data_IF_391189547354
#
_entry.id   IF_391189547354
#
_cell.length_a   1.000
_cell.length_b   1.000
_cell.length_c   1.000
_cell.angle_alpha   90.00
_cell.angle_beta   90.00
_cell.angle_gamma   90.00
#
_symmetry.space_group_name_H-M   'P 1'
#
loop_
_entity.id
_entity.type
_entity.pdbx_description
1 polymer ?
#
# COMPACT_ATOMS: atom_id res chain seq x y z
N UNK A 1 -15.31 -5.08 10.53
CA UNK A 1 -15.46 -5.81 9.06
C UNK A 1 -15.12 -7.23 9.11
N UNK A 2 -15.45 -8.09 8.48
CA UNK A 2 -15.21 -9.74 8.51
C UNK A 2 -13.63 -9.84 8.38
N UNK A 3 -13.14 -10.78 8.92
CA UNK A 3 -12.23 -11.49 8.66
C UNK A 3 -11.33 -11.42 6.99
N UNK A 4 -10.55 -11.20 6.31
CA UNK A 4 -10.47 -10.70 4.94
C UNK A 4 -10.18 -12.03 4.11
N UNK A 5 -9.91 -13.04 5.24
CA UNK A 5 -9.84 -14.52 4.50
C UNK A 5 -10.76 -15.52 4.42
N UNK A 6 -12.27 -14.88 5.12
CA UNK A 6 -13.48 -15.18 4.94
C UNK A 6 -14.05 -14.72 3.98
N UNK A 7 -13.57 -13.61 3.56
CA UNK A 7 -14.07 -12.39 2.26
C UNK A 7 -14.00 -13.21 1.01
N UNK A 8 -12.45 -13.46 1.08
CA UNK A 8 -11.99 -14.01 -0.09
C UNK A 8 -12.13 -15.58 -0.50
N UNK A 9 -12.06 -16.33 0.34
CA UNK A 9 -13.28 -17.59 0.51
C UNK A 9 -14.70 -17.45 -0.20
N UNK A 10 -15.08 -16.63 -0.14
CA UNK A 10 -16.93 -15.98 -0.43
C UNK A 10 -16.68 -15.56 -2.02
N UNK A 11 -15.78 -15.04 -2.80
CA UNK A 11 -15.85 -14.44 -3.73
C UNK A 11 -15.14 -15.11 -4.67
N UNK A 12 -15.30 -14.88 -6.01
CA UNK A 12 -14.46 -15.49 -6.96
C UNK A 12 -13.22 -14.33 -6.98
N UNK A 13 -12.05 -14.81 -7.92
CA UNK A 13 -11.13 -13.60 -7.78
C UNK A 13 -11.11 -12.42 -8.44
N UNK A 14 -11.85 -12.52 -9.17
CA UNK A 14 -12.23 -10.74 -9.96
C UNK A 14 -13.23 -9.89 -9.09
N UNK A 15 -14.30 -10.74 -8.53
CA UNK A 15 -15.11 -10.12 -7.27
C UNK A 15 -13.87 -9.50 -5.90
N UNK A 16 -12.76 -10.96 -5.56
CA UNK A 16 -12.11 -10.50 -4.33
C UNK A 16 -11.04 -8.85 -4.87
N UNK A 17 -10.85 -9.50 -5.94
CA UNK A 17 -9.44 -8.39 -6.34
C UNK A 17 -10.42 -6.99 -6.77
N UNK A 18 -11.53 -6.74 -7.40
CA UNK A 18 -12.67 -5.36 -6.94
C UNK A 18 -12.86 -4.95 -5.57
N UNK A 19 -13.11 -6.07 -4.29
CA UNK A 19 -13.60 -5.77 -3.15
C UNK A 19 -11.95 -5.14 -2.86
N UNK A 20 -10.99 -5.23 -2.96
CA UNK A 20 -9.53 -4.90 -2.23
C UNK A 20 -9.22 -3.50 -3.27
N UNK A 21 -9.49 -3.58 -4.77
CA UNK A 21 -8.98 -1.95 -5.19
C UNK A 21 -10.20 -1.09 -4.40
N UNK A 22 -11.82 -1.36 -4.28
CA UNK A 22 -12.33 -0.47 -4.06
C UNK A 22 -12.01 0.21 -2.55
N UNK A 23 -11.41 -0.81 -1.78
CA UNK A 23 -10.76 -0.72 -0.39
C UNK A 23 -9.65 0.72 -0.44
N UNK A 24 -9.01 -0.19 -1.47
CA UNK A 24 -7.34 0.91 -1.62
C UNK A 24 -7.69 2.10 -2.07
N UNK A 25 -8.88 2.25 -3.39
CA UNK A 25 -8.87 3.79 -3.71
C UNK A 25 -9.95 4.15 -2.27
N UNK A 26 -10.69 4.05 -1.51
CA UNK A 26 -11.16 4.32 -0.47
C UNK A 26 -10.41 4.95 0.71
N UNK A 27 -9.42 4.19 1.14
CA UNK A 27 -8.38 4.55 2.32
C UNK A 27 -7.72 5.44 1.97
N UNK A 28 -7.12 5.14 0.49
CA UNK A 28 -6.21 6.26 -0.24
C UNK A 28 -6.80 7.76 -0.13
N UNK A 29 -7.95 7.70 -0.29
CA UNK A 29 -8.85 9.19 -0.73
C UNK A 29 -9.04 9.24 0.21
N UNK A 30 -8.74 8.67 1.70
CA UNK A 30 -8.80 9.77 3.23
C UNK A 30 -7.65 9.61 3.84
N UNK A 31 -6.65 8.49 3.64
CA UNK A 31 -5.28 8.98 4.64
C UNK A 31 -4.16 8.55 3.21
N UNK A 32 -4.50 8.59 2.34
CA UNK A 32 -3.47 8.20 1.29
C UNK A 32 -2.73 6.92 1.21
N UNK A 33 -1.19 6.63 1.08
CA UNK A 33 -0.89 5.55 0.81
C UNK A 33 -0.06 4.78 2.21
N UNK A 34 -0.64 6.10 3.29
CA UNK A 34 0.29 5.58 4.53
C UNK A 34 -0.88 4.78 5.26
N UNK A 35 -2.33 5.18 4.57
CA UNK A 35 -2.98 5.03 5.34
C UNK A 35 -3.22 3.53 4.75
N UNK A 36 -3.18 3.12 3.53
CA UNK A 36 -3.11 1.29 2.56
C UNK A 36 -1.97 0.64 3.00
N UNK A 37 -0.86 1.45 3.59
CA UNK A 37 0.42 0.29 4.27
C UNK A 37 -0.06 0.48 5.50
N UNK A 38 -0.59 0.98 6.53
CA UNK A 38 -1.21 0.89 8.29
C UNK A 38 -2.11 -0.62 7.99
N UNK A 39 -2.76 -0.65 6.74
CA UNK A 39 -3.57 -2.13 7.26
C UNK A 39 -3.01 -2.97 6.14
N UNK A 40 -1.90 -3.63 7.07
CA UNK A 40 -1.46 -5.01 6.60
C UNK A 40 -1.86 -6.06 5.99
N UNK A 41 -3.63 -6.52 6.63
CA UNK A 41 -3.58 -7.38 5.48
C UNK A 41 -3.68 -7.32 4.40
N UNK A 42 -4.58 -5.95 4.12
CA UNK A 42 -4.34 -5.93 2.58
C UNK A 42 -3.03 -6.19 1.35
N UNK A 43 -2.09 -5.83 2.47
CA UNK A 43 -1.09 -5.57 1.69
C UNK A 43 -0.42 -6.86 0.49
N UNK A 44 -0.57 -7.86 0.49
CA UNK A 44 -0.58 -9.10 0.04
C UNK A 44 -1.97 -8.96 -0.96
N UNK A 45 -2.30 -8.47 -1.56
CA UNK A 45 -3.67 -8.28 -2.44
C UNK A 45 -3.62 -6.68 -3.37
N UNK A 46 -2.79 -6.12 -2.72
CA UNK A 46 -2.60 -4.42 -3.39
C UNK A 46 -1.91 -4.87 -5.31
N UNK A 47 -1.53 -5.61 -4.89
CA UNK A 47 -0.36 -5.36 -6.49
C UNK A 47 -1.18 -6.47 -7.31
N UNK A 48 -1.79 -7.25 -6.96
CA UNK A 48 -2.86 -8.22 -7.91
C UNK A 48 -4.16 -7.44 -8.14
N UNK A 49 -4.93 -6.63 -7.16
CA UNK A 49 -6.09 -5.95 -7.42
C UNK A 49 -5.59 -4.39 -8.47
N UNK A 50 -4.70 -4.16 -8.09
CA UNK A 50 -3.86 -2.58 -8.89
C UNK A 50 -3.71 -3.20 -10.18
N UNK A 51 -3.40 -4.44 -10.59
CA UNK A 51 -2.81 -5.33 -11.71
C UNK A 51 -4.29 -5.88 -12.78
N UNK A 52 -4.98 -6.29 -11.47
CA UNK A 52 -6.27 -6.58 -12.22
C UNK A 52 -7.11 -5.35 -12.95
N UNK A 53 -6.96 -4.06 -12.44
CA UNK A 53 -7.75 -3.33 -12.12
C UNK A 53 -7.35 -2.35 -13.38
N UNK A 54 -5.80 -2.74 -13.78
CA UNK A 54 -5.15 -2.31 -15.43
C UNK A 54 -4.66 -1.06 -14.89
N UNK A 55 -3.55 -1.07 -13.89
CA UNK A 55 -2.95 -0.06 -13.31
C UNK A 55 -1.54 -1.13 -13.24
N UNK A 56 -0.83 -1.78 -13.86
CA UNK A 56 0.07 -2.09 -13.37
C UNK A 56 1.79 -1.23 -13.76
N UNK A 57 1.71 -0.17 -13.76
CA UNK A 57 2.47 0.65 -13.41
C UNK A 57 2.62 1.23 -11.64
N UNK A 58 1.48 1.24 -11.33
CA UNK A 58 0.95 1.64 -9.89
C UNK A 58 1.35 0.14 -8.96
N UNK A 59 0.82 -0.75 -10.01
CA UNK A 59 1.56 -1.91 -8.85
C UNK A 59 2.44 -2.33 -8.80
N UNK A 60 3.35 -2.15 -9.74
CA UNK A 60 4.98 -2.38 -9.77
C UNK A 60 5.37 -1.39 -8.56
N UNK A 61 5.16 0.20 -8.53
CA UNK A 61 5.70 1.19 -7.75
C UNK A 61 4.97 0.26 -6.63
N UNK A 62 4.17 0.09 -6.44
CA UNK A 62 3.79 -0.21 -4.69
C UNK A 62 4.14 -1.78 -4.47
N UNK A 63 4.83 -2.39 -5.36
CA UNK A 63 5.65 -3.49 -5.05
C UNK A 63 6.93 -3.25 -4.70
N UNK A 64 7.25 -2.12 -5.59
CA UNK A 64 8.65 -1.72 -4.81
C UNK A 64 8.98 -1.42 -3.58
N UNK A 65 8.11 -0.02 -3.36
CA UNK A 65 7.61 0.50 -2.12
C UNK A 65 7.95 -0.63 -0.96
N UNK A 66 7.27 -1.98 -0.95
CA UNK A 66 7.15 -2.78 0.20
C UNK A 66 8.81 -3.16 -0.29
N UNK A 67 9.22 -3.84 -1.32
CA UNK A 67 10.82 -4.11 -0.99
C UNK A 67 11.80 -3.69 -0.33
N UNK A 68 11.25 -2.21 0.12
CA UNK A 68 11.89 -0.93 0.55
C UNK A 68 11.93 -1.03 2.43
N UNK A 69 10.87 -2.33 2.55
CA UNK A 69 11.69 -2.58 3.72
C UNK A 69 12.04 -3.34 4.50
N UNK A 70 12.89 -3.26 5.66
CA UNK A 70 13.79 -3.77 5.47
C UNK A 70 13.82 -5.66 6.48
N UNK A 71 12.60 -5.27 6.67
CA UNK A 71 11.68 -6.89 7.23
C UNK A 71 10.74 -6.86 6.28
N UNK A 72 9.96 -8.29 5.70
CA UNK A 72 9.44 -8.00 4.81
C UNK A 72 7.75 -7.81 5.92
N UNK A 73 6.69 -6.57 5.15
CA UNK A 73 5.64 -5.94 6.08
C UNK A 73 4.01 -7.01 6.21
N UNK A 74 4.33 -7.99 5.21
CA UNK A 74 3.34 -9.16 5.24
C UNK A 74 3.83 -10.37 6.38
N UNK A 75 5.28 -10.12 7.08
CA UNK A 75 5.34 -11.15 7.97
C UNK A 75 4.63 -10.63 9.15
N UNK A 76 4.08 -11.77 10.01
CA UNK A 76 3.20 -11.53 11.40
C UNK A 76 4.06 -10.69 12.90
N UNK A 77 5.63 -11.20 12.34
CA UNK A 77 6.34 -10.91 13.46
C UNK A 77 6.31 -9.19 13.09
N UNK A 78 6.84 -8.60 12.10
CA UNK A 78 6.65 -7.17 11.76
C UNK A 78 5.30 -6.66 11.75
N UNK A 79 4.64 -7.24 11.23
CA UNK A 79 2.94 -6.52 11.05
C UNK A 79 2.70 -5.96 12.62
N UNK A 80 3.15 -6.65 13.81
CA UNK A 80 2.40 -6.38 15.39
C UNK A 80 3.52 -4.82 15.73
N UNK A 81 4.67 -4.94 15.00
CA UNK A 81 5.36 -3.81 15.17
C UNK A 81 5.37 -2.83 13.80
N UNK A 82 4.64 -2.46 13.18
CA UNK A 82 4.60 -2.42 11.82
C UNK A 82 4.73 -0.64 11.84
N UNK A 83 4.31 0.19 12.59
CA UNK A 83 4.51 1.77 12.87
C UNK A 83 6.00 1.67 12.67
N UNK A 84 6.72 0.78 13.68
CA UNK A 84 8.47 1.46 13.74
C UNK A 84 8.85 0.85 12.83
N UNK A 85 8.41 -0.39 11.67
CA UNK A 85 9.03 -0.10 10.45
C UNK A 85 8.49 0.92 9.32
N UNK A 86 7.39 1.33 9.25
CA UNK A 86 7.40 2.33 8.73
C UNK A 86 7.71 3.84 9.04
N UNK A 87 7.53 3.95 10.48
CA UNK A 87 8.26 4.97 10.72
C UNK A 87 10.11 5.07 10.40
N UNK A 88 10.69 3.71 10.62
CA UNK A 88 12.23 3.90 10.08
C UNK A 88 12.22 4.12 8.73
N UNK A 89 11.51 4.23 7.91
CA UNK A 89 11.15 4.69 6.34
C UNK A 89 11.05 6.39 6.68
N UNK A 90 9.58 6.75 7.24
CA UNK A 90 9.20 7.66 6.93
C UNK A 90 10.13 8.89 7.58
N UNK A 91 11.11 8.41 8.30
CA UNK A 91 11.84 9.81 8.81
C UNK A 91 12.88 9.24 10.17
N UNK A 92 14.38 9.07 9.17
CA UNK A 92 15.31 8.69 10.01
C UNK A 92 16.06 9.23 11.61
N UNK A 93 15.20 10.38 11.69
CA UNK A 93 14.96 11.17 13.05
C UNK A 93 13.82 10.42 13.86
N UNK A 94 13.17 9.55 13.48
CA UNK A 94 11.96 8.88 14.26
C UNK A 94 12.45 7.72 15.19
N UNK A 95 12.57 7.87 16.26
CA UNK A 95 13.03 6.51 17.24
C UNK A 95 11.89 5.46 17.00
N UNK A 96 12.39 4.14 17.02
CA UNK A 96 11.82 2.84 16.41
C UNK A 96 12.23 2.43 17.63
N UNK A 97 11.63 1.56 18.07
CA UNK A 97 11.86 0.37 19.02
C UNK A 97 12.32 -0.81 19.04
N UNK A 98 11.83 -1.31 17.70
CA UNK A 98 11.94 -2.67 17.18
C UNK A 98 13.28 -2.64 17.17
N UNK A 99 14.15 -3.88 18.10
CA UNK A 99 15.55 -4.29 18.05
C UNK A 99 15.86 -4.70 16.42
N UNK A 100 15.33 -5.13 16.14
CA UNK A 100 16.01 -5.39 14.26
C UNK A 100 16.54 -4.19 13.86
N UNK A 101 15.59 -3.37 13.46
CA UNK A 101 15.90 -2.05 12.83
C UNK A 101 17.31 -1.40 13.51
N UNK A 102 17.55 -1.41 14.69
CA UNK A 102 19.09 -0.85 15.38
C UNK A 102 20.42 -1.88 14.61
N UNK A 103 19.91 -3.30 13.82
CA UNK A 103 21.07 -3.42 13.61
C UNK A 103 21.81 -2.65 12.17
N UNK A 104 20.50 -2.19 11.60
CA UNK A 104 20.81 -1.36 10.25
C UNK A 104 21.28 0.10 10.55
N UNK A 105 21.84 0.79 9.31
CA UNK A 105 23.39 1.20 9.88
C UNK A 105 22.10 2.57 9.53
N UNK A 106 22.89 4.12 10.24
CA UNK A 106 21.60 5.16 9.93
C UNK A 106 22.04 5.49 8.28
N UNK A 107 23.35 5.15 7.39
CA UNK A 107 23.37 5.64 6.80
C UNK A 107 22.35 4.97 5.31
N UNK A 108 22.38 3.38 5.79
CA UNK A 108 21.09 2.70 5.17
C UNK A 108 19.99 3.08 5.13
N UNK A 109 19.88 3.72 6.62
CA UNK A 109 18.39 3.64 6.62
C UNK A 109 18.11 5.05 5.69
N UNK A 110 18.98 5.89 5.65
CA UNK A 110 18.20 7.41 5.24
C UNK A 110 19.14 7.07 3.21
N UNK A 111 18.95 6.16 2.95
CA UNK A 111 19.43 5.72 1.79
C UNK A 111 17.62 4.90 1.55
N UNK A 112 17.49 4.19 2.30
CA UNK A 112 15.92 3.50 2.21
C UNK A 112 14.81 4.50 2.10
N UNK A 113 15.02 5.76 3.47
CA UNK A 113 13.85 6.50 3.36
C UNK A 113 14.13 7.19 2.28
N UNK A 114 15.15 7.64 1.66
CA UNK A 114 14.64 8.88 0.17
C UNK A 114 14.64 7.72 -0.63
N UNK A 115 14.82 6.71 -0.78
CA UNK A 115 14.01 5.97 -2.27
C UNK A 115 12.29 5.41 -1.07
N UNK A 116 12.05 5.35 -0.75
CA UNK A 116 11.04 5.65 0.29
C UNK A 116 9.94 6.50 -0.23
N UNK A 117 10.78 7.77 -0.31
CA UNK A 117 9.99 8.94 -0.51
C UNK A 117 9.66 9.34 -1.73
N UNK A 118 10.83 8.91 -2.74
CA UNK A 118 11.22 8.84 -4.32
C UNK A 118 9.58 8.14 -4.74
N UNK A 119 9.23 6.60 -4.10
CA UNK A 119 8.58 5.82 -5.06
C UNK A 119 6.93 6.10 -4.39
N UNK A 120 7.34 6.94 -3.30
CA UNK A 120 5.77 7.17 -2.39
C UNK A 120 5.44 8.10 -3.42
N UNK A 121 5.92 9.24 -3.64
CA UNK A 121 6.05 10.65 -4.76
C UNK A 121 4.73 9.61 -6.21
N UNK A 122 5.73 9.11 -6.14
CA UNK A 122 5.11 8.75 -7.93
C UNK A 122 3.73 8.09 -7.83
N UNK A 123 3.45 7.13 -6.20
CA UNK A 123 2.32 6.49 -6.28
C UNK A 123 1.18 7.47 -5.92
N UNK A 124 1.88 8.59 -5.35
CA UNK A 124 0.63 9.61 -5.23
C UNK A 124 0.35 10.44 -6.44
N UNK A 125 1.29 11.15 -7.17
CA UNK A 125 1.71 12.00 -8.67
C UNK A 125 0.24 10.47 -9.08
N UNK A 126 0.33 9.43 -9.50
CA UNK A 126 -0.29 8.63 -9.81
C UNK A 126 -1.70 8.68 -9.18
N UNK A 127 -2.00 8.36 -8.31
CA UNK A 127 -3.42 7.85 -7.27
C UNK A 127 -3.81 9.35 -7.34
N UNK A 128 -3.61 10.69 -7.73
CA UNK A 128 -4.08 11.66 -6.98
C UNK A 128 -4.13 12.07 -8.54
N UNK A 129 -4.25 11.52 -9.80
CA UNK A 129 -4.12 11.66 -11.29
C UNK A 129 -5.83 10.55 -11.96
N UNK A 130 -5.90 9.69 -11.09
CA UNK A 130 -6.70 8.72 -11.53
C UNK A 130 -7.97 8.64 -9.99
N UNK A 131 -7.66 9.24 -9.12
CA UNK A 131 -8.38 8.99 -7.61
C UNK A 131 -8.92 10.09 -6.18
N UNK A 132 -8.41 10.92 -6.79
CA UNK A 132 -8.68 12.44 -6.22
C UNK A 132 -9.84 13.15 -6.55
N UNK A 133 -10.71 13.94 -5.64
CA UNK A 133 -12.22 14.02 -5.94
C UNK A 133 -12.99 15.17 -7.08
N UNK A 134 -11.28 15.28 -7.42
CA UNK A 134 -11.46 15.78 -8.90
C UNK A 134 -11.15 15.56 -10.17
N UNK A 135 -10.66 14.06 -10.01
CA UNK A 135 -10.38 12.99 -11.04
C UNK A 135 -11.29 13.20 -11.93
N UNK A 136 -11.42 13.03 -13.52
CA UNK A 136 -12.40 13.12 -14.23
C UNK A 136 -13.24 11.66 -14.77
N UNK A 137 -12.91 10.77 -14.22
CA UNK A 137 -13.29 9.53 -14.15
C UNK A 137 -14.28 8.91 -12.76
N UNK A 138 -14.96 9.90 -12.58
CA UNK A 138 -16.07 9.42 -11.02
C UNK A 138 -15.58 9.98 -10.28
N UNK A 139 -14.57 10.23 -9.88
CA UNK A 139 -13.36 10.43 -8.50
C UNK A 139 -12.71 9.00 -8.45
N UNK A 140 -12.26 8.25 -9.35
CA UNK A 140 -11.53 7.06 -9.42
C UNK A 140 -12.66 6.14 -9.52
N UNK A 141 -14.03 6.01 -9.23
CA UNK A 141 -15.08 5.04 -9.06
C UNK A 141 -15.52 4.74 -10.39
N UNK A 142 -15.22 5.43 -11.28
CA UNK A 142 -15.81 4.86 -12.75
C UNK A 142 -14.43 3.34 -13.29
N UNK A 143 -13.04 3.13 -12.64
CA UNK A 143 -12.87 2.45 -12.94
C UNK A 143 -13.65 1.23 -12.51
N UNK A 144 -13.91 1.06 -11.04
CA UNK A 144 -14.54 -0.06 -10.23
C UNK A 144 -16.01 -0.14 -10.97
N UNK A 145 -16.95 0.60 -10.98
CA UNK A 145 -18.15 0.61 -12.02
C UNK A 145 -18.24 0.04 -13.03
N UNK A 146 -17.19 0.54 -13.88
CA UNK A 146 -17.06 -0.64 -15.23
C UNK A 146 -16.70 -2.23 -15.27
N UNK A 147 -15.99 -2.20 -14.05
CA UNK A 147 -15.67 -4.04 -13.99
C UNK A 147 -17.57 -4.87 -13.57
N UNK A 148 -18.71 -4.19 -13.62
CA UNK A 148 -19.75 -4.53 -13.34
C UNK A 148 -20.57 -4.35 -14.53
N UNK A 149 -20.09 -4.28 -15.97
CA UNK A 149 -20.81 -4.19 -16.96
C UNK A 149 -20.02 -4.90 -17.76
#
# INVERSE_FOLDING_TARGET
MGDLATIEQKLDQNAFNLFIATNVIGIWKGDGWGGVLEHNQLLPHVVPALTAMGLPDMANHFEQLLTLFPFSPTDLTVADHFQDHLNFLLNPRFTVADERLSTISDKTRMELSNQFHEELSVLDDQAEALWAYDAPDQEGWGMVLTQFH
#
